data_IF_711748220548
#
_entry.id   IF_711748220548
#
_cell.length_a   1.000
_cell.length_b   1.000
_cell.length_c   1.000
_cell.angle_alpha   90.00
_cell.angle_beta   90.00
_cell.angle_gamma   90.00
#
_symmetry.space_group_name_H-M   'P 1'
#
loop_
_entity.id
_entity.type
_entity.pdbx_description
1 polymer ?
#
# COMPACT_ATOMS: atom_id res chain seq x y z
N UNK A 1 12.89 -15.51 16.04
CA UNK A 1 11.99 -15.75 16.74
C UNK A 1 12.31 -14.55 17.20
N UNK A 2 11.26 -13.70 16.68
CA UNK A 2 10.80 -12.32 16.83
C UNK A 2 10.27 -11.57 17.85
N UNK A 3 11.12 -10.65 18.75
CA UNK A 3 11.25 -10.43 20.05
C UNK A 3 9.21 -9.68 19.99
N UNK A 4 8.44 -9.78 20.76
CA UNK A 4 7.12 -9.28 20.78
C UNK A 4 6.61 -8.48 22.22
N UNK A 5 6.62 -7.51 22.27
CA UNK A 5 6.20 -6.63 23.15
C UNK A 5 4.68 -6.85 23.53
N UNK A 6 4.22 -6.67 24.98
CA UNK A 6 2.81 -6.76 24.62
C UNK A 6 2.54 -4.94 25.56
N UNK A 7 1.69 -4.41 25.06
CA UNK A 7 1.12 -3.69 25.25
C UNK A 7 -0.25 -4.22 25.56
N UNK A 8 -0.07 -3.08 26.91
CA UNK A 8 -1.53 -2.94 27.62
C UNK A 8 -2.48 -1.37 26.89
N UNK A 9 -3.81 -0.85 26.44
CA UNK A 9 -4.13 0.30 26.33
C UNK A 9 -5.78 0.47 26.97
N UNK A 10 -5.83 1.36 27.96
CA UNK A 10 -7.26 1.57 27.93
C UNK A 10 -7.92 2.53 26.46
N UNK A 11 -9.27 1.58 25.71
CA UNK A 11 -9.30 2.22 24.63
C UNK A 11 -11.43 2.39 24.96
N UNK A 12 -11.77 3.74 24.21
CA UNK A 12 -12.80 4.12 24.56
C UNK A 12 -14.74 2.74 23.80
N UNK A 13 -14.99 2.88 24.79
CA UNK A 13 -16.02 1.48 24.60
C UNK A 13 -16.55 1.76 22.99
N UNK A 14 -16.81 3.18 22.67
CA UNK A 14 -17.15 2.96 21.13
C UNK A 14 -16.32 2.46 19.97
N UNK A 15 -15.46 2.48 20.42
CA UNK A 15 -14.15 1.83 19.63
C UNK A 15 -13.35 0.42 19.63
N UNK A 16 -14.12 0.10 20.82
CA UNK A 16 -14.01 -1.44 20.88
C UNK A 16 -15.34 -2.02 20.21
N UNK A 17 -16.27 -1.63 20.45
CA UNK A 17 -17.61 -2.08 19.34
C UNK A 17 -16.97 -1.88 18.75
N UNK A 18 -16.70 -0.82 17.93
CA UNK A 18 -16.50 -0.78 16.20
C UNK A 18 -15.70 -2.08 15.71
N UNK A 19 -14.27 -2.09 16.26
CA UNK A 19 -13.44 -3.53 16.25
C UNK A 19 -14.03 -4.96 16.35
N UNK A 20 -15.13 -4.76 17.16
CA UNK A 20 -15.84 -5.95 17.55
C UNK A 20 -16.73 -6.30 16.04
N UNK A 21 -17.26 -5.20 15.71
CA UNK A 21 -18.15 -5.17 14.32
C UNK A 21 -17.15 -6.11 13.25
N UNK A 22 -15.94 -5.62 13.23
CA UNK A 22 -15.07 -5.83 11.86
C UNK A 22 -14.80 -7.27 12.16
N UNK A 23 -14.78 -8.03 13.48
CA UNK A 23 -14.23 -9.34 13.63
C UNK A 23 -15.32 -10.24 13.35
N UNK A 24 -16.54 -9.82 13.71
CA UNK A 24 -17.78 -10.04 13.23
C UNK A 24 -18.31 -10.26 11.52
N UNK A 25 -17.81 -9.38 11.03
CA UNK A 25 -18.06 -9.04 9.69
C UNK A 25 -16.73 -10.02 9.11
N UNK A 26 -15.93 -10.52 9.67
CA UNK A 26 -14.62 -11.83 9.28
C UNK A 26 -13.54 -11.10 8.63
N UNK A 27 -13.92 -9.77 8.77
CA UNK A 27 -12.84 -9.07 8.10
C UNK A 27 -11.23 -9.66 9.01
N UNK A 28 -10.92 -9.87 10.19
CA UNK A 28 -10.20 -9.90 11.19
C UNK A 28 -10.16 -11.15 12.03
N UNK A 29 -9.95 -12.09 12.31
CA UNK A 29 -10.12 -12.97 13.15
C UNK A 29 -10.37 -13.18 14.84
N UNK A 30 -9.72 -11.97 15.50
CA UNK A 30 -9.45 -11.14 15.89
C UNK A 30 -9.41 -9.53 16.65
N UNK A 31 -9.88 -8.96 17.58
CA UNK A 31 -9.70 -7.54 18.40
C UNK A 31 -8.20 -7.16 17.32
N UNK A 32 -7.34 -8.28 18.43
CA UNK A 32 -5.92 -8.21 18.52
C UNK A 32 -5.10 -8.21 17.18
N UNK A 33 -5.72 -9.01 16.09
CA UNK A 33 -5.41 -8.83 14.47
C UNK A 33 -5.96 -7.83 14.20
N UNK A 34 -7.34 -6.84 14.23
CA UNK A 34 -7.59 -6.14 14.02
C UNK A 34 -6.97 -4.35 14.47
N UNK A 35 -6.40 -4.43 15.87
CA UNK A 35 -5.36 -3.46 16.18
C UNK A 35 -3.83 -3.90 15.79
N UNK A 36 -3.41 -4.60 15.60
CA UNK A 36 -1.96 -5.09 15.02
C UNK A 36 -2.05 -4.64 13.68
N UNK A 37 -2.66 -5.05 12.39
CA UNK A 37 -3.12 -4.39 11.37
C UNK A 37 -3.18 -2.85 10.79
N UNK A 38 -3.89 -2.40 12.30
CA UNK A 38 -4.01 -1.04 12.42
C UNK A 38 -2.66 0.02 12.70
N UNK A 39 -2.17 -0.47 13.70
CA UNK A 39 -1.22 -0.05 14.15
C UNK A 39 0.05 -0.13 12.75
N UNK A 40 0.59 -1.66 12.45
CA UNK A 40 1.39 -1.67 10.81
C UNK A 40 0.54 -0.41 10.08
N UNK A 41 -0.60 -0.79 9.56
CA UNK A 41 -0.81 0.54 8.99
C UNK A 41 -0.21 1.64 9.22
N UNK A 42 -0.64 2.13 10.30
CA UNK A 42 -0.10 4.05 11.00
C UNK A 42 1.13 4.50 11.10
N UNK A 43 2.02 3.04 11.27
CA UNK A 43 3.67 3.07 11.26
C UNK A 43 4.34 3.33 9.79
N UNK A 44 3.43 2.22 9.21
CA UNK A 44 3.51 2.35 7.32
C UNK A 44 3.53 3.93 6.93
N UNK A 45 2.39 4.40 7.51
CA UNK A 45 2.08 5.47 6.86
C UNK A 45 2.54 6.94 7.25
N UNK A 46 3.41 7.12 8.26
CA UNK A 46 3.84 7.98 9.17
C UNK A 46 5.40 7.67 8.84
N UNK A 47 6.14 6.77 8.91
CA UNK A 47 7.40 6.23 8.51
C UNK A 47 7.81 5.88 7.81
N UNK A 48 7.21 6.15 6.72
CA UNK A 48 7.43 6.50 5.17
C UNK A 48 8.91 7.31 4.98
N UNK A 49 10.15 6.78 4.46
CA UNK A 49 11.43 7.35 4.62
C UNK A 49 10.69 8.90 3.56
N UNK A 50 11.26 10.01 3.83
CA UNK A 50 10.96 11.04 2.79
C UNK A 50 11.24 11.85 1.62
N UNK A 51 11.80 10.52 1.25
CA UNK A 51 12.15 10.25 -0.08
C UNK A 51 10.66 9.23 -1.05
N UNK A 52 10.00 8.94 -0.36
CA UNK A 52 9.02 7.59 -0.43
C UNK A 52 7.68 8.24 -0.57
N UNK A 53 7.09 8.65 -1.04
CA UNK A 53 5.55 9.41 -1.44
C UNK A 53 4.59 8.03 -1.98
N UNK A 54 3.86 7.52 -0.58
CA UNK A 54 3.27 6.33 -1.29
C UNK A 54 1.79 7.22 -1.56
N UNK A 55 1.02 7.21 -2.95
CA UNK A 55 0.11 7.66 -3.46
C UNK A 55 -0.69 6.19 -3.87
N UNK A 56 -1.83 6.31 -3.40
CA UNK A 56 -2.99 5.29 -3.48
C UNK A 56 -3.42 5.92 -4.58
N UNK A 57 -3.82 4.68 -5.66
CA UNK A 57 -4.51 4.83 -7.33
C UNK A 57 -5.23 3.90 -7.00
N UNK A 58 -6.65 4.40 -7.68
CA UNK A 58 -7.93 3.70 -7.99
C UNK A 58 -7.54 3.07 -10.07
N UNK A 59 -7.81 2.24 -9.98
CA UNK A 59 -7.24 1.54 -10.97
C UNK A 59 -8.69 1.03 -11.65
N UNK A 60 -9.22 1.03 -13.05
CA UNK A 60 -10.28 0.52 -13.54
C UNK A 60 -9.89 -1.15 -13.79
N UNK A 61 -11.05 -2.30 -13.16
CA UNK A 61 -10.45 -3.62 -13.20
C UNK A 61 -10.02 -3.84 -14.47
N UNK A 62 -10.26 -3.56 -15.74
CA UNK A 62 -9.47 -4.04 -16.90
C UNK A 62 -8.26 -2.94 -16.81
N UNK A 63 -7.40 -2.45 -16.39
CA UNK A 63 -6.33 -2.12 -16.46
C UNK A 63 -5.83 -2.95 -15.27
N UNK A 64 -6.80 -3.30 -14.48
CA UNK A 64 -5.61 -4.28 -13.50
C UNK A 64 -5.70 -5.56 -14.44
N UNK A 65 -6.31 -6.27 -15.06
CA UNK A 65 -6.15 -7.31 -15.61
C UNK A 65 -5.13 -7.55 -16.99
N UNK A 66 -4.60 -6.43 -17.15
CA UNK A 66 -3.58 -6.10 -18.35
C UNK A 66 -2.08 -6.41 -16.80
N UNK A 67 -2.39 -5.46 -16.01
CA UNK A 67 -0.88 -5.74 -15.07
C UNK A 67 -0.74 -6.89 -14.80
N UNK A 68 -1.59 -7.77 -14.56
CA UNK A 68 -1.80 -9.39 -13.98
C UNK A 68 -1.34 -9.86 -15.34
N UNK A 69 -1.43 -9.66 -16.32
CA UNK A 69 -0.88 -10.38 -17.74
C UNK A 69 0.79 -10.03 -18.21
N UNK A 70 1.17 -8.61 -17.33
CA UNK A 70 2.29 -8.29 -17.28
C UNK A 70 3.49 -8.93 -16.63
N UNK A 71 2.69 -9.53 -15.45
CA UNK A 71 3.64 -9.96 -14.42
C UNK A 71 3.20 -11.49 -14.87
N UNK A 72 2.30 -12.45 -15.55
CA UNK A 72 2.44 -13.81 -15.56
C UNK A 72 3.36 -13.89 -16.79
N UNK A 73 3.33 -13.14 -17.71
CA UNK A 73 4.23 -13.14 -18.91
C UNK A 73 5.94 -12.95 -18.67
N UNK A 74 6.22 -12.47 -17.40
CA UNK A 74 7.24 -12.72 -16.89
C UNK A 74 7.85 -11.46 -17.00
N UNK A 75 6.96 -10.54 -18.01
CA UNK A 75 7.97 -8.91 -17.76
C UNK A 75 7.71 -8.15 -17.02
N UNK A 76 7.65 -8.44 -15.51
CA UNK A 76 7.32 -7.67 -14.39
C UNK A 76 7.45 -8.56 -13.33
N UNK A 77 7.61 -8.44 -12.24
CA UNK A 77 7.89 -9.21 -10.93
C UNK A 77 6.81 -8.86 -10.46
N UNK A 78 6.38 -7.65 -10.02
CA UNK A 78 5.02 -7.74 -9.51
C UNK A 78 4.43 -6.90 -10.26
N UNK A 79 2.46 -6.59 -9.95
CA UNK A 79 2.01 -5.31 -10.30
C UNK A 79 2.47 -3.70 -10.08
N UNK A 80 2.76 -3.57 -9.03
CA UNK A 80 3.69 -2.65 -8.52
C UNK A 80 5.10 -2.46 -8.81
N UNK A 81 5.94 -3.38 -9.65
CA UNK A 81 7.13 -3.32 -10.37
C UNK A 81 6.73 -2.85 -11.68
N UNK A 82 5.55 -3.25 -12.49
CA UNK A 82 4.94 -2.83 -14.04
C UNK A 82 5.03 -1.27 -13.42
N UNK A 83 3.65 -0.74 -12.72
CA UNK A 83 3.78 0.46 -12.79
C UNK A 83 4.52 1.37 -12.12
N UNK A 84 5.72 0.80 -11.59
CA UNK A 84 7.03 1.85 -10.95
C UNK A 84 7.84 2.12 -12.28
N UNK A 85 7.78 0.81 -12.92
CA UNK A 85 8.90 0.73 -14.75
C UNK A 85 8.26 2.07 -15.55
N UNK A 86 6.95 1.80 -15.54
CA UNK A 86 6.18 2.18 -16.80
C UNK A 86 6.20 3.89 -16.23
N UNK A 87 6.14 4.36 -15.31
CA UNK A 87 6.05 5.53 -14.45
C UNK A 87 7.76 6.24 -14.30
N UNK A 88 8.70 5.56 -14.27
CA UNK A 88 9.95 5.99 -14.40
C UNK A 88 10.33 6.13 -15.88
N UNK A 89 9.68 5.59 -16.46
CA UNK A 89 10.06 5.47 -18.54
C UNK A 89 9.38 6.91 -19.08
N UNK A 90 8.19 7.10 -18.32
CA UNK A 90 7.19 8.13 -18.94
C UNK A 90 7.66 9.51 -18.06
N UNK A 91 8.27 9.29 -17.06
CA UNK A 91 8.90 10.50 -16.68
C UNK A 91 10.43 11.03 -16.99
N UNK A 92 10.97 9.92 -17.06
CA UNK A 92 12.29 9.88 -17.89
C UNK A 92 12.10 10.69 -19.73
N UNK A 93 11.31 10.39 -20.58
CA UNK A 93 10.93 10.60 -21.49
C UNK A 93 10.44 12.23 -21.51
N UNK A 94 9.74 12.65 -20.51
CA UNK A 94 9.06 13.68 -20.60
C UNK A 94 10.26 14.93 -19.97
N UNK A 95 11.30 14.34 -19.11
CA UNK A 95 12.32 15.11 -18.42
C UNK A 95 13.36 15.84 -19.68
N UNK A 96 13.36 14.57 -20.69
CA UNK A 96 14.43 14.58 -21.58
C UNK A 96 14.03 15.74 -22.77
N UNK A 97 12.81 15.23 -22.83
CA UNK A 97 11.67 16.54 -23.85
C UNK A 97 11.69 18.27 -23.35
N UNK A 98 11.49 18.09 -21.93
CA UNK A 98 11.87 19.42 -21.61
C UNK A 98 13.02 19.87 -21.48
N UNK A 99 13.94 19.46 -21.65
CA UNK A 99 15.62 19.62 -21.58
C UNK A 99 16.06 20.19 -22.90
N UNK A 100 15.44 19.37 -24.14
CA UNK A 100 15.14 19.77 -25.48
C UNK A 100 14.67 20.61 -25.74
N UNK A 101 13.48 21.17 -25.14
CA UNK A 101 13.09 22.29 -25.66
C UNK A 101 13.53 23.73 -24.73
N UNK A 102 14.01 23.60 -23.92
CA UNK A 102 15.26 24.72 -23.72
C UNK A 102 16.31 24.93 -23.86
N UNK A 103 16.68 24.06 -24.92
CA UNK A 103 18.09 24.37 -25.97
C UNK A 103 17.37 24.97 -26.94
#
# INVERSE_FOLDING_TARGET
>A
MSETERITIRIPSDKVSALDRLVRDGKYSTISDAIRAAIDSFVDMHFTPDHIERVTVELPKGNVVELECLVRDGDSVSIDDAIRNAVREYTRKRISRAMEEMH
#
